data_IF_294603782493
#
_entry.id   IF_294603782493
#
_cell.length_a   1.000
_cell.length_b   1.000
_cell.length_c   1.000
_cell.angle_alpha   90.00
_cell.angle_beta   90.00
_cell.angle_gamma   90.00
#
_symmetry.space_group_name_H-M   'P 1'
#
loop_
_entity.id
_entity.type
_entity.pdbx_description
1 polymer ?
#
# COMPACT_ATOMS: atom_id res chain seq x y z
N UNK A 1 -7.23 -0.60 15.61
CA UNK A 1 -5.73 -0.81 15.68
C UNK A 1 -5.40 -0.69 14.67
N UNK A 2 -4.96 1.03 14.10
CA UNK A 2 -4.33 1.14 12.14
C UNK A 2 -3.06 0.92 13.08
N UNK A 3 -2.20 0.47 12.05
CA UNK A 3 -1.21 0.35 12.01
C UNK A 3 -0.88 1.70 11.06
N UNK A 4 0.27 2.48 11.17
CA UNK A 4 0.40 3.70 10.54
C UNK A 4 1.46 3.85 9.16
N UNK A 5 1.92 2.58 9.20
CA UNK A 5 2.99 1.97 8.45
C UNK A 5 2.03 2.24 6.70
N UNK A 6 3.25 2.70 5.69
CA UNK A 6 2.42 2.34 4.48
C UNK A 6 2.85 1.14 3.91
N UNK A 7 1.89 0.14 3.21
CA UNK A 7 1.99 -1.18 3.04
C UNK A 7 2.70 -0.96 1.45
N UNK A 8 3.63 -1.88 1.21
CA UNK A 8 4.34 -1.87 0.30
C UNK A 8 3.24 -2.78 -1.04
N UNK A 9 2.84 -2.33 -2.09
CA UNK A 9 2.20 -3.29 -3.08
C UNK A 9 2.94 -4.05 -3.93
N UNK A 10 2.74 -6.14 -3.87
CA UNK A 10 3.13 -7.05 -4.66
C UNK A 10 2.68 -7.41 -5.49
N UNK A 11 1.31 -7.48 -5.65
CA UNK A 11 0.56 -7.73 -6.75
C UNK A 11 -0.10 -6.79 -6.93
N UNK A 12 -0.87 -6.35 -7.95
CA UNK A 12 -2.10 -6.38 -8.02
C UNK A 12 -2.94 -7.11 -9.32
N UNK A 13 -4.35 -7.12 -9.10
CA UNK A 13 -5.15 -7.94 -9.92
C UNK A 13 -6.25 -6.88 -10.11
N UNK A 14 -6.46 -6.93 -11.68
CA UNK A 14 -7.49 -6.25 -12.37
C UNK A 14 -8.11 -6.84 -13.05
N UNK A 15 -8.45 -8.59 -12.73
CA UNK A 15 -9.42 -9.35 -13.82
C UNK A 15 -10.93 -9.04 -12.89
N UNK A 16 -11.09 -8.73 -12.32
CA UNK A 16 -12.56 -7.99 -11.61
C UNK A 16 -12.91 -6.97 -11.78
N UNK A 17 -13.89 -6.20 -11.70
CA UNK A 17 -14.69 -5.51 -11.61
C UNK A 17 -14.35 -4.23 -10.89
N UNK A 18 -13.30 -4.54 -9.58
CA UNK A 18 -12.41 -3.70 -8.90
C UNK A 18 -11.13 -4.07 -8.91
N UNK A 19 -10.18 -3.14 -8.51
CA UNK A 19 -8.90 -3.43 -9.26
C UNK A 19 -8.63 -3.60 -7.39
N UNK A 20 -8.04 -5.01 -7.26
CA UNK A 20 -7.61 -5.25 -6.06
C UNK A 20 -5.99 -5.48 -6.13
N UNK A 21 -5.05 -5.00 -5.04
CA UNK A 21 -3.97 -5.07 -4.73
C UNK A 21 -3.33 -6.11 -3.32
N UNK A 22 -2.25 -7.15 -3.80
CA UNK A 22 -2.19 -7.30 -2.25
C UNK A 22 -0.80 -6.88 -1.61
N UNK A 23 -0.98 -6.36 -0.35
CA UNK A 23 -0.12 -5.11 -0.03
C UNK A 23 0.34 -5.97 1.52
N UNK A 24 1.93 -5.66 1.25
CA UNK A 24 2.65 -6.35 2.54
C UNK A 24 2.63 -5.10 3.46
N UNK A 25 2.84 -5.51 5.06
CA UNK A 25 2.60 -4.19 5.23
C UNK A 25 3.78 -4.49 6.60
N UNK A 26 4.47 -6.08 6.31
CA UNK A 26 6.07 -6.13 6.80
C UNK A 26 5.48 -7.23 7.44
N UNK A 27 4.69 -7.53 8.51
CA UNK A 27 4.14 -8.28 9.80
C UNK A 27 2.77 -9.27 8.62
N UNK A 28 2.10 -8.57 7.99
CA UNK A 28 1.03 -9.28 7.00
C UNK A 28 0.56 -8.81 5.75
N UNK A 29 0.41 -9.60 5.17
CA UNK A 29 -0.17 -9.34 3.51
C UNK A 29 -1.85 -9.88 3.61
N UNK A 30 -2.12 -7.96 3.19
CA UNK A 30 -3.81 -7.76 3.07
C UNK A 30 -4.19 -7.76 1.91
N UNK A 31 -5.19 -8.23 0.93
CA UNK A 31 -5.92 -7.55 0.11
C UNK A 31 -6.73 -6.00 0.25
N UNK A 32 -6.31 -5.11 -0.31
CA UNK A 32 -6.51 -3.14 -0.29
C UNK A 32 -7.45 -3.27 -1.92
N UNK A 33 -8.03 -2.50 -1.72
CA UNK A 33 -9.10 -2.16 -2.75
C UNK A 33 -8.32 -0.60 -3.58
N UNK A 34 -8.03 -0.54 -4.66
CA UNK A 34 -7.61 0.33 -5.37
C UNK A 34 -8.64 1.23 -5.90
N UNK A 35 -9.87 1.41 -5.95
CA UNK A 35 -10.96 2.16 -6.70
C UNK A 35 -10.74 3.23 -6.52
N UNK A 36 -9.57 4.01 -5.62
CA UNK A 36 -9.91 5.42 -5.85
C UNK A 36 -7.72 6.20 -6.23
N UNK A 37 -7.07 4.67 -6.74
CA UNK A 37 -5.91 4.67 -7.45
C UNK A 37 -5.70 3.43 -8.10
N UNK A 38 -6.37 3.72 -9.36
CA UNK A 38 -6.52 2.51 -10.39
C UNK A 38 -4.51 2.47 -10.70
N UNK A 39 -4.30 3.25 -10.57
CA UNK A 39 -3.08 3.39 -11.39
C UNK A 39 -1.68 3.02 -10.36
N UNK A 40 -2.00 2.34 -9.48
CA UNK A 40 -0.88 1.82 -8.24
C UNK A 40 -0.21 0.45 -8.73
N UNK A 41 0.95 0.27 -8.65
CA UNK A 41 1.17 -0.76 -9.42
C UNK A 41 2.43 -1.56 -8.64
N UNK A 42 2.68 -2.56 -8.57
CA UNK A 42 3.66 -3.27 -7.63
C UNK A 42 4.75 -3.02 -7.69
N UNK A 43 5.83 -2.63 -6.74
CA UNK A 43 6.69 -1.64 -5.54
C UNK A 43 6.24 -0.28 -5.25
N UNK A 44 4.87 0.19 -5.63
CA UNK A 44 4.20 1.44 -5.03
C UNK A 44 4.19 1.28 -3.26
N UNK A 45 3.55 2.10 -2.63
CA UNK A 45 3.71 2.05 -1.55
C UNK A 45 1.97 2.71 -1.32
N UNK A 46 1.30 2.20 -0.50
CA UNK A 46 -0.16 2.57 -0.36
C UNK A 46 -0.36 3.37 1.50
N UNK A 47 -0.92 4.44 1.50
CA UNK A 47 -1.47 4.69 2.38
C UNK A 47 -3.00 4.22 2.50
N UNK A 48 -3.13 3.01 3.31
CA UNK A 48 -4.51 2.83 3.47
C UNK A 48 -5.40 2.81 4.43
N UNK A 49 -7.04 2.91 4.62
CA UNK A 49 -7.86 3.16 5.47
C UNK A 49 -8.78 2.57 5.56
N UNK A 50 -9.15 1.29 6.64
CA UNK A 50 -10.41 0.00 6.48
C UNK A 50 -10.21 -0.64 5.27
N UNK A 51 -9.21 -1.20 4.39
CA UNK A 51 -9.21 -1.92 3.14
C UNK A 51 -8.77 -0.96 2.05
N UNK A 52 -8.93 0.15 2.19
CA UNK A 52 -9.14 0.35 0.96
C UNK A 52 -8.04 1.68 0.64
N UNK A 53 -7.09 1.87 -0.33
CA UNK A 53 -6.05 2.63 -0.51
C UNK A 53 -6.75 4.04 -0.73
N UNK A 54 -6.20 4.86 -0.10
CA UNK A 54 -6.64 6.29 0.32
C UNK A 54 -5.53 7.33 -1.06
N UNK A 55 -4.18 6.84 -0.94
CA UNK A 55 -3.64 7.43 -1.57
C UNK A 55 -2.05 6.45 -1.97
N UNK A 56 -1.06 6.81 -3.14
CA UNK A 56 -0.39 5.94 -3.45
C UNK A 56 1.37 7.23 -2.80
N UNK A 57 2.05 6.18 -1.81
CA UNK A 57 3.04 7.06 -0.93
C UNK A 57 4.20 7.27 -2.15
N UNK A 58 4.36 9.05 -1.98
CA UNK A 58 5.74 9.41 -2.92
C UNK A 58 6.79 8.46 -2.60
N UNK A 59 7.86 8.37 -3.57
CA UNK A 59 9.62 7.68 -3.37
C UNK A 59 9.76 8.36 -1.81
N UNK A 60 9.89 9.26 -1.29
CA UNK A 60 10.15 10.55 -0.26
C UNK A 60 9.30 9.93 1.67
N UNK A 61 8.58 9.38 1.39
CA UNK A 61 7.44 8.59 2.58
C UNK A 61 8.15 7.33 3.03
N UNK A 62 9.45 6.56 2.71
CA UNK A 62 9.97 5.63 2.98
C UNK A 62 11.21 5.54 2.93
N UNK A 63 12.32 5.87 3.94
CA UNK A 63 13.76 6.17 4.07
C UNK A 63 14.01 5.48 5.10
N UNK A 64 14.48 3.73 5.42
CA UNK A 64 14.47 2.98 6.39
C UNK A 64 16.07 3.43 7.23
N UNK A 65 16.79 4.61 6.59
CA UNK A 65 17.56 4.99 7.83
C UNK A 65 17.44 6.12 8.83
N UNK A 66 15.37 6.75 8.20
CA UNK A 66 15.33 7.94 9.20
C UNK A 66 14.75 7.32 10.37
N UNK A 67 13.90 5.85 10.17
CA UNK A 67 13.69 5.55 11.75
C UNK A 67 14.48 4.82 12.41
N UNK A 68 16.10 5.12 12.26
CA UNK A 68 17.05 4.61 13.09
C UNK A 68 17.27 5.70 13.82
N UNK A 69 17.36 6.87 13.09
CA UNK A 69 18.02 8.32 13.91
C UNK A 69 16.88 8.59 14.70
N UNK A 70 16.15 8.02 15.39
CA UNK A 70 15.00 8.22 16.64
C UNK A 70 15.32 8.21 18.22
#
# INVERSE_FOLDING_TARGET
MCVAVPGLVVSVDRSGVVPLAQVDFGEVTREINLSFVPDAEPGDRLITHSGLAVRIAGPEVWDPATELSG
#
